data_IF_473824378249
#
_entry.id   IF_473824378249
#
_cell.length_a   1.000
_cell.length_b   1.000
_cell.length_c   1.000
_cell.angle_alpha   90.00
_cell.angle_beta   90.00
_cell.angle_gamma   90.00
#
_symmetry.space_group_name_H-M   'P 1'
#
loop_
_entity.id
_entity.type
_entity.pdbx_description
1 polymer ?
#
# COMPACT_ATOMS: atom_id res chain seq x y z
N UNK A 1 18.98 -30.34 13.18
CA UNK A 1 17.84 -29.71 14.09
C UNK A 1 18.56 -29.46 15.44
N UNK A 2 19.62 -30.08 16.01
CA UNK A 2 20.56 -29.20 16.60
C UNK A 2 20.86 -27.67 16.84
N UNK A 3 21.62 -26.90 15.63
CA UNK A 3 21.58 -25.75 15.26
C UNK A 3 20.55 -24.90 14.87
N UNK A 4 19.22 -25.34 14.90
CA UNK A 4 17.91 -24.73 15.04
C UNK A 4 17.74 -24.38 16.23
N UNK A 5 17.60 -25.78 17.23
CA UNK A 5 17.09 -25.29 18.68
C UNK A 5 18.09 -24.39 19.48
N UNK A 6 19.58 -24.32 18.95
CA UNK A 6 20.89 -23.63 19.32
C UNK A 6 20.10 -21.57 19.47
N UNK A 7 19.86 -21.78 18.00
CA UNK A 7 19.46 -20.59 17.40
C UNK A 7 18.00 -20.20 18.07
N UNK A 8 17.21 -20.92 18.20
CA UNK A 8 15.73 -20.28 18.52
C UNK A 8 16.09 -19.99 20.04
N UNK A 9 16.96 -20.63 20.97
CA UNK A 9 17.15 -20.36 22.34
C UNK A 9 17.77 -19.10 22.30
N UNK A 10 19.35 -19.07 21.74
CA UNK A 10 19.59 -17.53 21.71
C UNK A 10 18.90 -16.80 21.00
N UNK A 11 17.97 -16.79 19.83
CA UNK A 11 17.02 -15.94 18.91
C UNK A 11 15.85 -15.31 20.53
N UNK A 12 15.36 -16.33 21.35
CA UNK A 12 14.44 -15.94 21.89
C UNK A 12 15.12 -15.16 23.24
N UNK A 13 16.35 -15.41 23.67
CA UNK A 13 16.84 -15.20 25.06
C UNK A 13 17.06 -13.34 24.64
N UNK A 14 17.62 -13.34 22.88
CA UNK A 14 17.37 -12.17 22.84
C UNK A 14 16.59 -10.89 22.74
N UNK A 15 15.43 -11.58 21.94
CA UNK A 15 13.63 -11.23 22.06
C UNK A 15 13.30 -10.66 22.98
N UNK A 16 13.80 -12.03 24.40
CA UNK A 16 13.29 -11.22 25.95
C UNK A 16 14.34 -10.09 26.05
N UNK A 17 15.91 -9.74 26.04
CA UNK A 17 16.45 -8.81 26.37
C UNK A 17 15.99 -7.43 25.62
N UNK A 18 15.65 -7.29 24.31
CA UNK A 18 14.74 -6.36 23.89
C UNK A 18 13.65 -6.10 24.09
N UNK A 19 12.94 -6.97 24.45
CA UNK A 19 11.52 -6.74 25.33
C UNK A 19 12.13 -5.67 26.55
N UNK A 20 13.04 -5.91 27.80
CA UNK A 20 13.76 -5.12 28.92
C UNK A 20 13.76 -4.09 28.39
N UNK A 21 14.23 -3.72 27.49
CA UNK A 21 15.24 -2.62 26.83
C UNK A 21 13.62 -1.35 25.94
N UNK A 22 12.15 -1.91 26.15
CA UNK A 22 11.28 -1.15 25.45
C UNK A 22 11.63 -1.58 24.30
N UNK A 23 12.11 -2.62 23.34
CA UNK A 23 12.63 -2.66 21.94
C UNK A 23 11.45 -3.66 21.38
N UNK A 24 10.77 -4.20 22.10
CA UNK A 24 10.25 -5.57 21.67
C UNK A 24 9.68 -5.50 19.66
N UNK A 25 10.00 -4.31 18.83
CA UNK A 25 9.84 -4.30 17.63
C UNK A 25 10.73 -4.62 16.93
N UNK A 26 11.78 -4.36 17.44
CA UNK A 26 13.61 -4.26 16.57
C UNK A 26 12.97 -6.06 16.26
N UNK A 27 13.62 -5.82 14.71
CA UNK A 27 13.99 -7.20 14.03
C UNK A 27 15.11 -8.02 13.97
N UNK A 28 16.19 -7.32 15.09
CA UNK A 28 17.64 -7.79 15.29
C UNK A 28 17.49 -9.35 15.60
N UNK A 29 16.28 -9.90 16.49
CA UNK A 29 16.61 -11.38 16.64
C UNK A 29 16.48 -11.70 16.15
N UNK A 30 15.54 -11.54 15.13
CA UNK A 30 15.19 -12.59 13.92
C UNK A 30 16.09 -12.57 12.46
N UNK A 31 16.97 -11.46 12.73
CA UNK A 31 18.24 -11.46 11.74
C UNK A 31 19.41 -12.17 12.11
N UNK A 32 19.75 -12.27 13.66
CA UNK A 32 20.69 -13.03 14.65
C UNK A 32 19.60 -14.62 13.65
N UNK A 33 18.67 -15.51 14.34
CA UNK A 33 18.13 -16.24 13.66
C UNK A 33 18.62 -16.68 12.10
N UNK A 34 18.48 -15.84 11.63
CA UNK A 34 18.92 -15.85 10.13
C UNK A 34 20.47 -15.89 9.68
N UNK A 35 21.12 -15.47 10.56
CA UNK A 35 22.59 -15.24 10.95
C UNK A 35 23.26 -16.77 11.30
N UNK A 36 22.66 -17.32 12.33
CA UNK A 36 22.98 -18.36 12.79
C UNK A 36 22.12 -19.34 12.31
N UNK A 37 21.20 -19.52 11.43
CA UNK A 37 20.85 -20.79 10.83
C UNK A 37 19.90 -20.23 9.85
N UNK A 38 20.57 -20.22 8.49
CA UNK A 38 19.52 -19.48 6.86
C UNK A 38 17.97 -20.20 7.22
N UNK A 39 18.03 -21.49 7.12
CA UNK A 39 16.74 -22.19 6.81
C UNK A 39 16.00 -21.94 8.93
N UNK A 40 16.06 -21.15 9.34
CA UNK A 40 15.55 -21.17 10.75
C UNK A 40 13.79 -21.30 9.98
N UNK A 41 13.47 -20.73 9.20
CA UNK A 41 12.17 -20.53 8.84
C UNK A 41 11.38 -21.91 8.94
N UNK A 42 12.28 -22.59 8.01
CA UNK A 42 11.77 -23.94 7.51
C UNK A 42 11.65 -24.84 8.59
N UNK A 43 12.12 -24.77 9.65
CA UNK A 43 12.28 -25.43 10.92
C UNK A 43 11.00 -25.00 11.97
N UNK A 44 11.00 -24.27 12.20
CA UNK A 44 10.40 -23.25 12.64
C UNK A 44 8.57 -23.83 13.38
N UNK A 45 8.11 -24.42 13.94
CA UNK A 45 6.68 -24.67 13.72
C UNK A 45 5.63 -23.41 13.94
N UNK A 46 4.87 -23.88 13.31
CA UNK A 46 3.82 -22.87 12.86
C UNK A 46 2.53 -22.67 13.46
N UNK A 47 1.93 -21.65 13.57
CA UNK A 47 0.86 -22.05 14.38
C UNK A 47 -0.62 -22.48 13.48
N UNK A 48 -1.70 -22.38 14.02
CA UNK A 48 -2.73 -23.32 13.00
C UNK A 48 -3.20 -23.01 11.77
N UNK A 49 -3.16 -21.33 11.57
CA UNK A 49 -3.22 -20.46 10.54
C UNK A 49 -2.34 -19.50 10.35
N UNK A 50 -1.43 -19.80 9.35
CA UNK A 50 -0.45 -18.92 8.67
C UNK A 50 -0.66 -17.84 7.25
N UNK A 51 -1.27 -16.65 7.41
CA UNK A 51 -2.03 -15.82 6.04
C UNK A 51 -0.62 -14.73 5.83
N UNK A 52 -0.03 -14.48 5.01
CA UNK A 52 0.95 -14.07 4.21
C UNK A 52 -0.40 -12.76 3.25
N UNK A 53 -0.01 -11.84 3.40
CA UNK A 53 -0.26 -10.50 2.48
C UNK A 53 0.68 -9.67 1.74
N UNK A 54 0.47 -9.99 0.55
CA UNK A 54 1.60 -9.11 -0.39
C UNK A 54 1.08 -8.25 -1.67
N UNK A 55 1.86 -7.56 -2.36
CA UNK A 55 1.61 -6.89 -3.21
C UNK A 55 2.30 -5.39 -3.17
N UNK A 56 1.98 -4.16 -4.43
CA UNK A 56 2.61 -3.01 -4.33
C UNK A 56 2.11 -2.19 -3.14
N UNK A 57 0.64 -2.26 -3.18
CA UNK A 57 -0.18 -0.97 -2.52
C UNK A 57 -1.50 -2.21 -1.79
N UNK A 58 -1.69 -1.17 -0.29
CA UNK A 58 -2.75 -2.20 0.16
C UNK A 58 -2.17 -3.32 1.79
N UNK A 59 -0.91 -3.67 1.41
CA UNK A 59 -0.66 -4.61 2.18
C UNK A 59 -1.20 -4.37 3.57
N UNK A 60 -0.85 -3.20 4.21
CA UNK A 60 -0.69 -3.15 6.13
C UNK A 60 -2.05 -2.79 6.32
N UNK A 61 -2.97 -1.99 5.32
CA UNK A 61 -4.53 -1.70 5.78
C UNK A 61 -5.36 -3.55 5.70
N UNK A 62 -5.00 -3.97 4.42
CA UNK A 62 -5.75 -5.57 4.44
C UNK A 62 -5.08 -6.12 5.80
N UNK A 63 -3.67 -6.07 6.26
CA UNK A 63 -3.28 -7.11 6.71
C UNK A 63 -3.77 -6.52 8.49
N UNK A 64 -3.67 -5.34 8.79
CA UNK A 64 -4.60 -4.79 9.73
C UNK A 64 -5.91 -5.21 10.36
N UNK A 65 -6.51 -4.91 9.05
CA UNK A 65 -8.08 -6.05 9.17
C UNK A 65 -8.36 -7.25 9.45
N UNK A 66 -7.37 -8.29 8.81
CA UNK A 66 -7.63 -9.36 9.51
C UNK A 66 -7.72 -9.93 10.77
N UNK A 67 -6.48 -8.93 10.93
CA UNK A 67 -5.49 -9.29 12.22
C UNK A 67 -6.85 -8.77 13.39
N UNK A 68 -7.45 -7.97 13.18
CA UNK A 68 -8.03 -7.02 14.27
C UNK A 68 -9.26 -7.69 14.07
N UNK A 69 -9.88 -8.63 13.16
CA UNK A 69 -10.48 -9.26 13.18
C UNK A 69 -10.30 -10.36 13.94
N UNK A 70 -9.87 -11.11 13.26
CA UNK A 70 -9.53 -12.97 14.36
C UNK A 70 -8.94 -12.07 15.77
N UNK A 71 -8.40 -11.44 16.41
CA UNK A 71 -8.43 -10.78 17.42
C UNK A 71 -9.50 -10.52 18.59
N UNK A 72 -10.37 -9.68 17.62
CA UNK A 72 -11.98 -9.49 18.22
C UNK A 72 -12.62 -10.81 18.51
N UNK A 73 -12.52 -11.56 18.05
CA UNK A 73 -12.96 -13.00 18.16
C UNK A 73 -12.25 -13.98 19.69
N UNK A 74 -10.73 -13.31 19.60
CA UNK A 74 -10.37 -14.03 20.51
C UNK A 74 -9.02 -14.76 20.15
N UNK A 75 -8.80 -14.72 19.02
CA UNK A 75 -7.50 -15.02 18.57
C UNK A 75 -6.46 -14.85 19.03
N UNK A 76 -5.25 -15.09 19.86
CA UNK A 76 -3.90 -14.84 19.62
C UNK A 76 -3.54 -14.86 18.68
N UNK A 77 -3.18 -13.45 17.82
CA UNK A 77 -2.48 -13.39 16.90
C UNK A 77 -1.11 -12.79 16.85
N UNK A 78 -0.21 -13.52 15.87
CA UNK A 78 1.00 -12.90 15.66
C UNK A 78 1.22 -11.98 14.86
N UNK A 79 1.28 -10.57 14.94
CA UNK A 79 1.27 -9.67 13.38
C UNK A 79 2.34 -9.23 13.47
N UNK A 80 3.48 -8.66 12.16
CA UNK A 80 4.20 -8.18 12.01
C UNK A 80 3.75 -6.55 11.50
N UNK A 81 3.39 -5.69 12.43
CA UNK A 81 2.53 -4.12 11.87
C UNK A 81 3.43 -3.36 12.25
N UNK A 82 4.85 -3.62 12.56
CA UNK A 82 5.93 -2.40 12.44
C UNK A 82 6.74 -2.18 11.13
N UNK A 83 6.56 -2.78 10.38
CA UNK A 83 7.23 -2.34 8.57
C UNK A 83 8.31 -3.51 8.58
N UNK A 84 7.83 -4.64 9.52
CA UNK A 84 9.43 -5.69 9.60
C UNK A 84 8.69 -6.83 8.44
N UNK A 85 8.58 -6.94 6.90
CA UNK A 85 8.27 -7.61 6.29
C UNK A 85 9.33 -8.02 5.15
N UNK A 86 10.55 -8.57 5.48
CA UNK A 86 11.36 -8.90 5.31
C UNK A 86 11.90 -10.41 6.20
N UNK A 87 12.60 -11.34 5.75
CA UNK A 87 13.03 -12.73 6.54
C UNK A 87 13.16 -12.27 7.99
N UNK A 88 13.77 -11.64 8.47
CA UNK A 88 13.72 -11.05 10.04
C UNK A 88 12.84 -10.83 10.69
N UNK A 89 11.90 -9.87 10.03
CA UNK A 89 10.52 -9.59 10.79
C UNK A 89 9.97 -11.23 10.91
N UNK A 90 9.51 -11.82 9.79
CA UNK A 90 8.90 -13.26 9.55
C UNK A 90 9.21 -14.22 10.70
N UNK A 91 10.90 -14.29 10.92
CA UNK A 91 11.11 -15.11 11.71
C UNK A 91 11.25 -14.32 13.36
N UNK A 92 10.90 -13.18 13.51
CA UNK A 92 10.89 -12.59 14.58
C UNK A 92 9.01 -13.22 14.80
N UNK A 93 8.54 -12.67 14.33
CA UNK A 93 6.75 -13.14 14.38
C UNK A 93 6.63 -14.66 14.82
N UNK A 94 7.39 -15.86 13.68
CA UNK A 94 7.41 -16.63 13.83
C UNK A 94 7.49 -17.73 15.32
N UNK A 95 8.63 -16.73 16.03
CA UNK A 95 10.06 -17.11 17.16
C UNK A 95 8.53 -16.47 18.27
N UNK A 96 7.44 -15.32 18.10
CA UNK A 96 6.53 -15.29 19.17
C UNK A 96 5.38 -16.27 19.01
N UNK A 97 5.29 -17.07 17.96
CA UNK A 97 4.19 -18.17 18.06
C UNK A 97 4.21 -19.40 18.51
N UNK A 98 6.21 -19.69 18.95
CA UNK A 98 6.29 -20.65 19.51
C UNK A 98 6.58 -20.26 20.41
N UNK A 99 7.13 -21.39 21.79
CA UNK A 99 7.63 -21.68 23.09
C UNK A 99 9.09 -22.00 22.66
N UNK A 100 9.90 -22.16 23.59
CA UNK A 100 11.33 -22.73 23.79
C UNK A 100 11.43 -24.05 23.99
N UNK A 101 10.17 -24.89 23.30
CA UNK A 101 10.76 -26.43 22.99
C UNK A 101 9.64 -26.36 21.15
N UNK A 102 9.65 -25.26 20.58
CA UNK A 102 9.15 -25.27 19.11
C UNK A 102 7.48 -25.25 19.14
N UNK A 103 6.76 -25.66 20.63
CA UNK A 103 5.65 -25.62 20.20
C UNK A 103 4.95 -24.91 20.17
N UNK A 104 3.78 -24.18 18.58
CA UNK A 104 2.74 -23.18 18.76
C UNK A 104 1.77 -23.06 20.22
N UNK A 105 2.22 -21.60 20.32
CA UNK A 105 1.25 -21.10 21.52
C UNK A 105 0.66 -19.95 21.27
N UNK A 106 0.15 -19.62 19.25
CA UNK A 106 -0.52 -18.61 19.66
C UNK A 106 -1.59 -19.50 18.29
N UNK A 107 -2.52 -18.84 17.64
CA UNK A 107 -3.31 -19.56 16.47
C UNK A 107 -3.06 -19.13 15.63
N UNK A 108 -2.56 -17.94 15.25
CA UNK A 108 -2.65 -17.43 13.86
C UNK A 108 -1.43 -16.40 13.54
N UNK A 109 -0.89 -16.70 12.58
CA UNK A 109 0.67 -15.86 12.13
C UNK A 109 -0.04 -14.72 11.02
N UNK A 110 -0.10 -13.30 11.15
CA UNK A 110 0.00 -12.21 9.61
C UNK A 110 0.60 -12.03 9.33
N UNK A 111 1.23 -12.36 8.06
CA UNK A 111 2.43 -11.62 7.61
C UNK A 111 2.48 -10.69 6.99
N UNK A 112 2.51 -9.71 7.00
CA UNK A 112 2.82 -8.60 5.76
C UNK A 112 3.88 -9.08 5.20
N UNK A 113 4.26 -9.31 3.62
CA UNK A 113 5.37 -9.97 2.97
C UNK A 113 5.84 -8.84 1.91
N UNK A 114 7.13 -8.42 1.97
CA UNK A 114 7.41 -7.63 0.59
C UNK A 114 7.90 -9.00 -0.62
N UNK A 115 7.14 -8.33 -1.53
CA UNK A 115 7.39 -8.94 -2.71
C UNK A 115 8.15 -9.30 -3.18
N UNK A 116 9.23 -8.83 -3.24
CA UNK A 116 11.35 -8.93 -3.45
C UNK A 116 11.89 -10.35 -3.22
N UNK A 117 11.40 -10.66 -1.98
CA UNK A 117 11.73 -12.08 -1.41
C UNK A 117 10.77 -12.97 -0.45
N UNK A 118 9.67 -13.01 -1.73
CA UNK A 118 8.61 -13.57 -1.35
C UNK A 118 8.75 -15.45 -0.98
N UNK A 119 9.56 -15.85 -2.54
CA UNK A 119 9.89 -16.80 -3.25
C UNK A 119 10.78 -17.29 -2.02
N UNK A 120 11.88 -16.72 -1.65
CA UNK A 120 12.95 -17.20 -0.40
C UNK A 120 12.19 -17.76 0.72
N UNK A 121 11.76 -16.99 1.11
CA UNK A 121 10.48 -16.58 2.41
C UNK A 121 9.55 -17.67 2.58
N UNK A 122 8.45 -17.35 2.15
CA UNK A 122 7.48 -18.36 1.92
C UNK A 122 7.46 -19.76 1.43
N UNK A 123 8.61 -20.05 0.33
CA UNK A 123 9.03 -21.56 0.57
C UNK A 123 9.17 -22.14 0.98
N UNK A 124 10.20 -21.49 2.51
CA UNK A 124 10.15 -21.76 3.87
C UNK A 124 9.13 -22.10 4.98
N UNK A 125 8.16 -21.03 4.95
CA UNK A 125 7.52 -20.66 5.58
C UNK A 125 5.96 -21.26 4.97
N UNK A 126 5.48 -21.71 4.13
CA UNK A 126 4.28 -22.12 3.46
C UNK A 126 3.12 -22.01 3.90
N UNK A 127 2.64 -20.94 3.82
CA UNK A 127 1.66 -19.94 4.31
C UNK A 127 -0.03 -20.57 3.80
N UNK A 128 -1.32 -21.20 4.61
CA UNK A 128 -2.08 -21.82 4.50
C UNK A 128 -2.52 -20.74 3.20
N UNK A 129 -2.74 -19.15 3.57
CA UNK A 129 -2.90 -18.22 1.99
C UNK A 129 -2.07 -17.15 2.43
N UNK A 130 -1.97 -17.09 0.85
CA UNK A 130 -1.09 -15.78 0.19
C UNK A 130 -1.95 -14.89 -0.66
N UNK A 131 -2.60 -13.84 0.12
CA UNK A 131 -3.42 -12.83 -0.66
C UNK A 131 -2.84 -11.50 -1.27
N UNK A 132 -2.70 -11.73 -2.41
CA UNK A 132 -2.71 -10.73 -3.44
C UNK A 132 -2.68 -9.39 -3.84
N UNK A 133 -2.37 -8.27 -3.52
CA UNK A 133 -3.98 -7.04 -3.32
C UNK A 133 -3.66 -6.41 -5.01
N UNK A 134 -2.50 -6.46 -5.47
CA UNK A 134 -2.52 -5.75 -6.57
C UNK A 134 -0.96 -5.80 -7.09
N UNK A 135 -0.83 -5.39 -8.29
CA UNK A 135 0.91 -5.35 -8.60
C UNK A 135 1.01 -4.04 -9.93
N UNK A 136 1.73 -2.85 -9.51
CA UNK A 136 2.10 -1.79 -9.66
C UNK A 136 3.58 -1.38 -10.04
N UNK A 137 3.69 -0.62 -10.74
CA UNK A 137 5.12 -0.07 -10.48
C UNK A 137 4.89 0.83 -9.13
N UNK A 138 5.92 0.73 -8.79
CA UNK A 138 6.84 1.12 -7.47
C UNK A 138 8.03 2.01 -7.87
N UNK A 139 8.94 2.51 -6.94
CA UNK A 139 9.87 2.76 -6.60
C UNK A 139 11.09 1.69 -7.98
N UNK A 140 11.75 2.52 -8.62
CA UNK A 140 12.78 1.91 -8.82
C UNK A 140 14.09 0.86 -8.74
N UNK A 141 13.98 1.96 -7.12
CA UNK A 141 15.34 1.45 -6.21
C UNK A 141 14.40 -0.29 -5.68
N UNK A 142 13.55 -0.39 -5.60
CA UNK A 142 12.99 -1.01 -4.88
C UNK A 142 11.99 -2.22 -5.91
N UNK A 143 10.89 -2.20 -6.63
CA UNK A 143 10.25 -3.28 -7.48
C UNK A 143 10.85 -3.22 -9.25
N UNK A 144 11.82 -1.95 -9.16
CA UNK A 144 12.15 -2.22 -11.00
C UNK A 144 10.91 -1.51 -11.55
N UNK A 145 10.32 -3.47 -11.86
CA UNK A 145 9.53 -3.38 -13.49
C UNK A 145 7.99 -4.29 -12.91
N UNK A 146 7.09 -4.41 -13.20
CA UNK A 146 5.98 -4.91 -12.66
C UNK A 146 6.44 -6.52 -12.94
N UNK A 147 6.68 -6.45 -14.07
CA UNK A 147 6.86 -8.02 -14.35
C UNK A 147 8.08 -8.78 -13.58
N UNK A 148 9.16 -8.15 -13.11
CA UNK A 148 9.95 -8.32 -12.50
C UNK A 148 9.33 -9.17 -10.98
N UNK A 149 8.59 -8.33 -10.26
CA UNK A 149 7.56 -8.57 -9.63
C UNK A 149 6.28 -9.77 -9.51
N UNK A 150 6.37 -9.62 -10.59
CA UNK A 150 5.48 -10.83 -11.13
C UNK A 150 6.09 -12.40 -11.06
N UNK A 151 6.89 -12.73 -11.67
CA UNK A 151 7.98 -13.40 -11.55
C UNK A 151 8.53 -14.28 -10.32
N UNK A 152 8.40 -13.01 -9.54
CA UNK A 152 8.87 -13.60 -7.85
C UNK A 152 7.73 -14.01 -7.29
N UNK A 153 6.85 -13.81 -7.70
CA UNK A 153 5.00 -13.53 -6.76
C UNK A 153 4.44 -15.13 -7.52
N UNK A 154 4.73 -15.03 -8.84
CA UNK A 154 4.19 -16.35 -9.50
C UNK A 154 5.39 -17.60 -9.15
N UNK A 155 6.36 -17.48 -9.53
CA UNK A 155 7.67 -18.52 -8.60
C UNK A 155 7.11 -18.93 -7.39
N UNK A 156 6.87 -18.14 -6.69
CA UNK A 156 6.55 -18.42 -4.90
C UNK A 156 5.39 -19.38 -5.45
N UNK A 157 4.31 -19.02 -5.96
CA UNK A 157 3.06 -20.04 -6.10
C UNK A 157 3.70 -21.56 -6.68
N UNK A 158 4.69 -21.31 -7.83
CA UNK A 158 5.37 -22.77 -8.21
C UNK A 158 5.60 -23.46 -7.42
N UNK A 159 6.54 -22.82 -6.42
CA UNK A 159 7.34 -23.85 -5.28
C UNK A 159 6.18 -24.60 -4.07
N UNK A 160 4.96 -23.27 -4.11
CA UNK A 160 4.16 -23.43 -2.60
C UNK A 160 3.29 -24.92 -3.38
N UNK A 161 2.55 -24.98 -4.95
CA UNK A 161 1.69 -25.46 -5.57
C UNK A 161 0.55 -25.33 -5.07
N UNK A 162 -0.12 -26.59 -4.33
CA UNK A 162 -1.60 -26.60 -3.91
C UNK A 162 -1.76 -26.37 -2.30
N UNK A 163 -0.59 -26.39 -2.19
CA UNK A 163 -0.35 -26.65 -0.32
C UNK A 163 -0.68 -24.82 -0.07
N UNK A 164 -0.85 -24.21 -0.67
CA UNK A 164 -1.23 -22.66 -0.56
C UNK A 164 -2.51 -21.76 -1.47
N UNK A 165 -3.25 -21.52 -0.46
CA UNK A 165 -4.35 -21.00 -1.53
C UNK A 165 -4.16 -18.99 -1.91
N UNK A 166 -4.17 -18.73 -3.16
CA UNK A 166 -3.76 -17.66 -3.68
C UNK A 166 -5.15 -17.10 -3.12
N UNK A 167 -5.19 -15.81 -3.20
CA UNK A 167 -6.53 -15.23 -2.82
C UNK A 167 -5.99 -13.74 -3.95
N UNK A 168 -6.78 -13.87 -5.17
CA UNK A 168 -6.46 -12.79 -6.05
C UNK A 168 -7.03 -11.74 -6.47
N UNK A 169 -6.44 -10.44 -6.87
CA UNK A 169 -7.65 -9.80 -7.50
C UNK A 169 -7.50 -9.45 -9.13
N UNK A 170 -9.60 -10.03 -9.00
CA UNK A 170 -9.64 -10.42 -10.26
C UNK A 170 -9.80 -9.18 -11.55
N UNK A 171 -10.04 -7.95 -11.03
CA UNK A 171 -9.70 -6.42 -12.01
C UNK A 171 -8.08 -6.06 -11.88
N UNK A 172 -7.23 -6.40 -11.51
CA UNK A 172 -5.72 -6.52 -12.13
C UNK A 172 -5.18 -7.14 -12.89
N UNK A 173 -5.36 -7.17 -14.05
CA UNK A 173 -4.59 -7.90 -15.38
C UNK A 173 -3.17 -8.13 -15.33
N UNK A 174 -2.47 -7.92 -14.35
CA UNK A 174 -1.24 -8.35 -13.72
C UNK A 174 -1.54 -9.17 -12.99
N UNK A 175 -2.08 -8.98 -11.88
CA UNK A 175 -2.09 -9.77 -10.65
C UNK A 175 -2.96 -11.29 -10.60
N UNK A 176 -4.08 -10.95 -11.44
CA UNK A 176 -5.26 -12.36 -12.20
C UNK A 176 -4.28 -13.23 -12.39
N UNK A 177 -2.98 -13.40 -13.41
CA UNK A 177 -2.60 -14.15 -13.90
C UNK A 177 -1.96 -14.98 -12.89
N UNK A 178 -1.30 -14.84 -11.82
CA UNK A 178 -0.69 -15.48 -10.96
C UNK A 178 -1.22 -16.79 -10.80
N UNK A 179 -0.06 -17.46 -10.05
CA UNK A 179 -0.43 -19.19 -9.90
C UNK A 179 -1.56 -19.61 -11.09
N UNK A 180 -1.44 -19.78 -12.34
CA UNK A 180 -1.79 -20.48 -13.58
C UNK A 180 -2.35 -21.54 -12.85
N UNK A 181 -1.44 -22.83 -13.22
CA UNK A 181 -1.62 -24.14 -12.63
C UNK A 181 -1.96 -24.16 -10.87
N UNK A 182 -2.29 -23.29 -10.19
CA UNK A 182 -3.24 -24.08 -8.92
C UNK A 182 -4.78 -23.86 -9.10
N UNK A 183 -5.27 -25.03 -8.86
CA UNK A 183 -6.61 -25.36 -9.26
C UNK A 183 -7.62 -24.54 -7.62
N UNK A 184 -7.03 -24.34 -6.83
CA UNK A 184 -7.56 -23.85 -5.26
C UNK A 184 -7.96 -21.58 -5.43
N UNK A 185 -7.17 -21.36 -6.77
CA UNK A 185 -7.41 -19.74 -7.05
C UNK A 185 -8.55 -19.09 -6.75
N UNK A 186 -8.68 -18.66 -5.55
CA UNK A 186 -10.09 -17.37 -5.33
C UNK A 186 -9.34 -16.33 -5.92
N UNK A 187 -10.56 -16.04 -6.40
CA UNK A 187 -10.56 -14.19 -7.12
C UNK A 187 -11.69 -13.59 -6.36
N UNK A 188 -11.13 -12.13 -6.30
CA UNK A 188 -11.84 -11.32 -5.84
C UNK A 188 -12.00 -10.05 -6.67
N UNK A 189 -13.16 -9.13 -7.23
CA UNK A 189 -13.54 -8.36 -7.79
C UNK A 189 -14.77 -7.30 -7.94
N UNK A 190 -14.55 -6.02 -8.65
CA UNK A 190 -15.48 -4.97 -8.15
C UNK A 190 -16.10 -4.46 -9.48
N UNK A 191 -17.66 -4.53 -9.12
CA UNK A 191 -18.29 -3.53 -10.55
C UNK A 191 -17.45 -2.13 -10.94
N UNK A 192 -18.00 -1.57 -11.79
CA UNK A 192 -17.66 -0.01 -12.40
C UNK A 192 -18.18 1.10 -11.37
N UNK A 193 -17.77 1.37 -10.40
CA UNK A 193 -18.20 2.79 -9.16
C UNK A 193 -18.35 3.93 -9.94
N UNK A 194 -18.38 4.10 -10.71
CA UNK A 194 -18.78 5.32 -11.94
C UNK A 194 -17.77 6.34 -11.23
N UNK A 195 -16.78 5.99 -10.73
CA UNK A 195 -15.62 6.77 -10.90
C UNK A 195 -15.44 7.66 -12.11
N UNK A 196 -15.35 8.75 -11.94
CA UNK A 196 -14.73 9.39 -13.61
C UNK A 196 -12.82 9.36 -12.83
N UNK A 197 -12.40 8.79 -13.66
CA UNK A 197 -10.67 7.81 -13.58
C UNK A 197 -10.23 8.90 -14.51
N UNK A 198 -9.37 10.16 -13.68
CA UNK A 198 -8.67 10.64 -15.08
C UNK A 198 -7.82 9.63 -15.54
N UNK A 199 -7.66 9.64 -17.24
CA UNK A 199 -6.82 9.36 -17.73
C UNK A 199 -5.39 9.29 -17.38
N UNK A 200 -4.38 8.22 -16.28
CA UNK A 200 -3.25 7.85 -16.33
C UNK A 200 -2.55 8.00 -17.71
N UNK A 201 -1.44 8.87 -17.37
CA UNK A 201 -0.54 8.98 -18.28
C UNK A 201 0.37 7.79 -18.91
N UNK A 202 0.97 7.39 -17.62
CA UNK A 202 1.39 6.22 -17.83
C UNK A 202 1.15 5.18 -17.10
N UNK A 203 1.15 3.78 -17.76
CA UNK A 203 0.56 2.98 -17.66
C UNK A 203 1.53 1.84 -17.43
N UNK A 204 0.84 0.93 -16.18
CA UNK A 204 1.77 -0.24 -15.54
C UNK A 204 1.18 -1.34 -16.58
N UNK A 205 0.67 -1.86 -17.56
CA UNK A 205 0.21 -2.77 -18.55
C UNK A 205 -0.79 -2.09 -19.49
N UNK A 206 -0.30 -2.30 -20.82
CA UNK A 206 -0.86 -1.94 -21.97
C UNK A 206 -0.81 -2.61 -22.96
N UNK A 207 -0.41 -3.69 -22.92
CA UNK A 207 -0.26 -4.85 -23.95
C UNK A 207 -0.92 -6.19 -23.51
N UNK A 208 -1.70 -6.69 -24.00
CA UNK A 208 -1.75 -8.22 -23.63
C UNK A 208 -1.05 -9.44 -23.43
N UNK A 209 -0.63 -9.82 -22.29
CA UNK A 209 0.35 -10.68 -21.55
C UNK A 209 0.20 -11.91 -22.54
N UNK A 210 -0.68 -12.32 -23.19
CA UNK A 210 -0.63 -13.67 -24.54
C UNK A 210 -0.78 -13.60 -25.34
N UNK A 211 -1.17 -12.59 -25.72
CA UNK A 211 -1.09 -12.27 -27.66
C UNK A 211 -0.15 -11.06 -28.14
N UNK A 212 -0.40 -10.52 -27.08
CA UNK A 212 0.95 -9.09 -27.70
C UNK A 212 -0.28 -7.90 -27.83
N UNK A 213 -1.10 -7.74 -28.33
CA UNK A 213 -2.24 -6.99 -28.67
C UNK A 213 -2.58 -6.35 -27.38
N UNK A 214 -3.24 -4.69 -27.66
CA UNK A 214 -3.95 -3.86 -26.58
C UNK A 214 -4.62 -4.74 -25.52
N UNK A 215 -4.86 -4.33 -24.65
CA UNK A 215 -5.58 -4.34 -23.13
C UNK A 215 -6.64 -3.32 -23.52
N UNK A 216 -7.82 -3.77 -23.27
CA UNK A 216 -9.01 -3.05 -23.44
C UNK A 216 -9.68 -3.16 -22.67
N UNK A 217 -10.33 -1.95 -22.16
CA UNK A 217 -11.32 -2.00 -20.71
C UNK A 217 -12.50 -1.77 -20.98
N UNK A 218 -13.90 -2.58 -20.54
CA UNK A 218 -15.36 -2.08 -19.94
C UNK A 218 -15.51 -1.01 -19.34
N UNK A 219 -14.69 -0.73 -17.95
CA UNK A 219 -14.31 -0.14 -17.13
C UNK A 219 -12.86 0.08 -16.21
N UNK A 220 -12.36 1.42 -16.12
CA UNK A 220 -11.36 1.79 -15.10
C UNK A 220 -11.69 2.31 -13.96
N UNK A 221 -11.46 1.71 -13.02
CA UNK A 221 -11.71 2.37 -11.52
C UNK A 221 -10.28 3.07 -10.67
N UNK A 222 -9.05 3.09 -11.05
CA UNK A 222 -7.79 3.60 -11.37
C UNK A 222 -6.49 2.61 -11.67
N UNK A 223 -5.89 3.89 -12.53
CA UNK A 223 -4.78 3.31 -13.22
C UNK A 223 -4.96 1.81 -14.45
N UNK A 224 -4.28 0.69 -13.91
CA UNK A 224 -4.97 -0.27 -15.05
C UNK A 224 -5.74 -1.46 -14.10
N UNK A 225 -6.31 -0.60 -13.08
CA UNK A 225 -7.65 -1.79 -12.29
C UNK A 225 -8.72 -1.31 -12.85
N UNK A 226 -9.81 -2.52 -13.40
CA UNK A 226 -10.80 -2.56 -13.72
C UNK A 226 -11.43 -3.90 -14.42
N UNK A 227 -11.99 -3.66 -15.60
CA UNK A 227 -13.00 -4.61 -15.60
C UNK A 227 -11.75 -4.57 -17.12
N UNK A 228 -11.27 -5.58 -17.89
CA UNK A 228 -10.43 -5.47 -18.87
C UNK A 228 -10.55 -6.71 -19.72
N UNK A 229 -10.45 -6.65 -21.25
CA UNK A 229 -10.47 -7.84 -21.95
C UNK A 229 -9.57 -7.72 -23.43
N UNK A 230 -9.73 -8.51 -23.82
CA UNK A 230 -8.38 -8.54 -25.48
C UNK A 230 -9.31 -8.75 -26.37
N UNK A 231 -9.47 -8.43 -27.58
CA UNK A 231 -10.04 -8.52 -28.43
C UNK A 231 -9.89 -9.73 -29.31
N UNK A 232 -8.26 -9.98 -29.17
CA UNK A 232 -7.57 -11.29 -29.83
C UNK A 232 -7.57 -12.36 -29.47
N UNK A 233 -7.28 -12.30 -28.19
CA UNK A 233 -7.32 -13.67 -27.05
C UNK A 233 -8.79 -13.94 -26.16
N UNK A 234 -8.75 -15.16 -25.83
CA UNK A 234 -9.73 -14.55 -24.18
C UNK A 234 -9.46 -14.42 -23.04
N UNK A 235 -8.07 -13.41 -23.15
CA UNK A 235 -7.65 -12.77 -21.90
C UNK A 235 -8.72 -11.97 -21.46
N UNK A 236 -9.03 -12.00 -20.31
CA UNK A 236 -9.88 -10.86 -19.95
C UNK A 236 -10.35 -11.06 -18.18
N UNK A 237 -10.74 -10.35 -17.29
CA UNK A 237 -11.24 -10.28 -16.10
C UNK A 237 -11.80 -12.09 -15.97
N UNK A 238 -11.18 -12.06 -14.94
CA UNK A 238 -11.56 -13.44 -14.27
C UNK A 238 -13.06 -13.39 -13.58
N UNK A 239 -13.79 -14.38 -13.87
CA UNK A 239 -14.86 -14.40 -12.50
C UNK A 239 -14.50 -14.66 -11.39
N UNK A 240 -15.39 -13.36 -9.97
CA UNK A 240 -14.82 -14.01 -8.93
C UNK A 240 -15.76 -14.01 -8.28
N UNK A 241 -15.27 -15.41 -7.38
CA UNK A 241 -16.31 -15.51 -5.95
C UNK A 241 -16.59 -14.39 -5.13
N UNK A 242 -15.80 -13.55 -4.60
CA UNK A 242 -16.14 -11.96 -3.58
C UNK A 242 -16.39 -11.30 -4.86
N UNK A 243 -17.61 -10.62 -4.90
CA UNK A 243 -17.55 -9.83 -6.00
C UNK A 243 -18.48 -8.90 -5.22
N UNK A 244 -18.27 -7.47 -5.30
CA UNK A 244 -18.53 -6.82 -5.11
C UNK A 244 -19.63 -5.92 -6.01
N UNK A 245 -20.45 -6.01 -5.92
CA UNK A 245 -21.79 -5.83 -7.06
C UNK A 245 -22.24 -4.41 -7.44
N UNK A 246 -22.27 -3.72 -5.71
CA UNK A 246 -22.24 -2.23 -5.74
C UNK A 246 -21.81 -1.78 -4.81
N UNK A 247 -20.81 -0.42 -4.93
CA UNK A 247 -20.22 0.27 -4.01
C UNK A 247 -20.36 1.70 -4.10
N UNK A 248 -20.79 1.92 -2.70
CA UNK A 248 -21.47 3.57 -2.75
C UNK A 248 -20.51 4.43 -1.39
N UNK A 249 -19.19 5.01 -2.12
CA UNK A 249 -18.78 5.72 -1.73
C UNK A 249 -19.14 6.94 -0.95
N UNK A 250 -20.09 7.31 -0.63
CA UNK A 250 -20.83 8.66 -0.19
C UNK A 250 -21.43 8.28 1.15
N UNK A 251 -22.25 7.00 1.06
CA UNK A 251 -22.45 6.18 1.93
C UNK A 251 -21.52 4.92 2.95
N UNK A 252 -20.64 4.97 2.41
CA UNK A 252 -19.95 4.31 2.75
C UNK A 252 -19.90 2.93 3.05
N UNK A 253 -20.61 2.01 2.10
CA UNK A 253 -21.25 1.17 1.89
C UNK A 253 -21.11 0.09 0.83
N UNK A 254 -20.49 -1.22 0.98
CA UNK A 254 -20.25 -2.20 -0.18
C UNK A 254 -21.37 -3.21 -0.36
N UNK A 255 -22.04 -3.77 -1.25
CA UNK A 255 -22.80 -5.35 -1.06
C UNK A 255 -21.66 -6.36 -2.52
N UNK A 256 -21.52 -7.23 -1.53
CA UNK A 256 -20.58 -8.23 -2.00
C UNK A 256 -21.58 -9.20 -1.92
N UNK A 257 -21.66 -9.97 -3.59
CA UNK A 257 -22.23 -11.08 -3.76
C UNK A 257 -21.10 -12.29 -3.47
N UNK A 258 -21.62 -13.52 -2.67
CA UNK A 258 -20.51 -14.40 -3.08
C UNK A 258 -21.87 -16.01 -2.52
N UNK A 259 -21.15 -16.60 -3.77
CA UNK A 259 -22.60 -18.05 -4.14
C UNK A 259 -23.89 -17.91 -4.61
N UNK A 260 -24.31 -16.29 -5.14
CA UNK A 260 -25.07 -15.89 -5.47
C UNK A 260 -26.36 -15.17 -4.11
N UNK A 261 -25.29 -14.83 -3.31
CA UNK A 261 -26.16 -14.43 -1.75
C UNK A 261 -25.50 -13.07 -1.24
N UNK A 262 -26.29 -12.26 -1.77
CA UNK A 262 -25.69 -10.63 -1.13
C UNK A 262 -25.71 -10.28 0.43
N UNK A 263 -24.53 -9.58 0.61
CA UNK A 263 -24.13 -9.03 2.09
C UNK A 263 -23.53 -7.93 1.89
N UNK A 264 -24.17 -6.86 2.74
CA UNK A 264 -23.90 -5.50 2.84
C UNK A 264 -22.38 -5.22 3.88
N UNK A 265 -21.43 -4.79 3.39
CA UNK A 265 -20.80 -4.09 4.37
C UNK A 265 -20.15 -2.98 4.51
N UNK A 266 -19.63 -1.90 5.76
CA UNK A 266 -19.24 -1.02 5.92
C UNK A 266 -17.97 -0.72 5.29
N UNK A 267 -17.95 0.13 4.36
CA UNK A 267 -16.76 0.97 3.87
C UNK A 267 -15.58 1.33 4.98
N UNK A 268 -14.42 1.39 5.51
CA UNK A 268 -14.19 2.25 6.35
C UNK A 268 -13.35 3.40 5.64
N UNK A 269 -13.68 4.02 4.86
CA UNK A 269 -12.94 5.07 3.94
C UNK A 269 -13.75 5.31 2.93
N UNK A 270 -14.07 6.79 1.97
CA UNK A 270 -14.24 6.88 0.16
C UNK A 270 -13.36 6.80 -0.11
N UNK A 271 -12.73 6.18 -0.28
CA UNK A 271 -11.60 6.05 -1.84
C UNK A 271 -11.52 4.76 -2.00
N UNK A 272 -11.63 4.50 -3.25
CA UNK A 272 -11.54 3.61 -4.22
C UNK A 272 -10.74 2.46 -4.06
N UNK A 273 -9.13 2.69 -3.89
CA UNK A 273 -8.19 1.52 -3.56
C UNK A 273 -8.60 1.01 -1.96
N UNK A 274 -9.02 2.40 -1.12
CA UNK A 274 -9.57 0.97 0.42
C UNK A 274 -10.36 0.35 0.14
N UNK A 275 -11.63 0.27 -0.90
CA UNK A 275 -12.47 -0.28 -1.15
C UNK A 275 -11.95 -1.81 -1.41
N UNK A 276 -11.25 -1.65 -2.12
CA UNK A 276 -10.54 -3.00 -2.74
C UNK A 276 -9.86 -3.38 -1.17
N UNK A 277 -9.11 -2.59 -0.73
CA UNK A 277 -8.67 -3.34 0.84
C UNK A 277 -9.18 -4.27 1.97
N UNK A 278 -10.50 -3.62 1.73
CA UNK A 278 -11.63 -3.97 2.44
C UNK A 278 -11.92 -5.22 1.76
N UNK A 279 -12.21 -5.52 0.39
CA UNK A 279 -13.02 -6.55 -0.35
C UNK A 279 -12.01 -7.72 -0.23
N UNK A 280 -10.89 -7.40 -0.36
CA UNK A 280 -9.80 -8.14 -0.18
C UNK A 280 -9.93 -9.47 1.16
N UNK A 281 -9.74 -8.37 2.36
CA UNK A 281 -9.73 -8.95 3.35
C UNK A 281 -10.94 -9.52 3.96
N UNK A 282 -12.41 -9.07 3.16
CA UNK A 282 -13.36 -9.84 3.43
C UNK A 282 -13.05 -10.65 2.47
N UNK A 283 -12.83 -11.15 1.87
CA UNK A 283 -12.89 -12.41 1.03
C UNK A 283 -11.82 -13.36 1.43
N UNK A 284 -10.66 -12.50 1.93
CA UNK A 284 -9.81 -13.91 2.74
C UNK A 284 -10.60 -14.05 4.27
N UNK A 285 -11.22 -13.40 4.77
CA UNK A 285 -12.18 -13.90 6.46
C UNK A 285 -12.72 -15.02 6.17
N UNK A 286 -13.61 -14.81 4.80
CA UNK A 286 -14.58 -15.79 4.72
C UNK A 286 -14.02 -17.35 4.06
N UNK A 287 -13.02 -17.33 3.27
CA UNK A 287 -11.76 -18.05 2.47
C UNK A 287 -11.60 -18.97 4.24
N UNK A 288 -11.21 -18.14 5.15
CA UNK A 288 -11.06 -19.14 6.24
C UNK A 288 -12.66 -19.06 7.51
N UNK A 289 -13.71 -19.33 6.98
CA UNK A 289 -14.67 -19.60 7.57
C UNK A 289 -15.01 -19.18 8.44
N UNK A 290 -15.16 -17.33 8.19
CA UNK A 290 -15.44 -16.45 9.11
C UNK A 290 -16.95 -15.85 8.62
N UNK A 291 -17.42 -15.91 9.37
CA UNK A 291 -18.94 -15.73 9.07
C UNK A 291 -19.75 -14.08 8.81
N UNK A 292 -20.08 -13.94 7.75
CA UNK A 292 -20.24 -12.82 6.98
C UNK A 292 -21.15 -11.80 7.52
N UNK A 293 -21.97 -12.12 8.54
CA UNK A 293 -22.76 -11.19 9.44
C UNK A 293 -21.74 -10.82 10.28
N UNK A 294 -20.93 -11.43 11.17
CA UNK A 294 -19.87 -11.24 12.10
C UNK A 294 -18.64 -10.45 11.63
N UNK A 295 -18.47 -10.90 10.02
CA UNK A 295 -17.56 -9.70 9.23
C UNK A 295 -18.50 -8.28 9.19
N UNK A 296 -19.37 -8.51 9.01
CA UNK A 296 -20.43 -7.50 8.80
C UNK A 296 -20.15 -6.34 9.90
N UNK A 297 -20.75 -6.82 10.89
CA UNK A 297 -20.72 -6.55 12.12
C UNK A 297 -19.40 -5.35 12.60
N UNK A 298 -18.43 -6.50 12.87
CA UNK A 298 -17.25 -6.35 12.86
C UNK A 298 -16.68 -5.02 11.73
N UNK A 299 -16.89 -4.67 11.09
CA UNK A 299 -16.43 -3.36 9.87
C UNK A 299 -17.38 -2.33 10.50
N UNK A 300 -18.38 -2.61 11.35
CA UNK A 300 -19.12 -0.70 11.87
C UNK A 300 -18.34 -0.39 12.77
N UNK A 301 -17.13 -0.85 13.56
CA UNK A 301 -15.85 -0.12 14.31
C UNK A 301 -15.18 0.18 14.31
N UNK A 302 -14.55 -0.61 12.72
CA UNK A 302 -13.01 0.30 12.42
C UNK A 302 -13.19 1.53 11.47
N UNK A 303 -11.94 1.98 11.84
CA UNK A 303 -11.44 3.70 10.47
C UNK A 303 -10.37 3.24 10.41
N UNK A 304 -10.06 4.13 9.13
CA UNK A 304 -9.18 4.14 7.99
C UNK A 304 -7.87 5.04 9.48
N UNK A 305 -6.87 4.23 10.14
CA UNK A 305 -6.18 5.59 10.87
C UNK A 305 -5.69 6.57 9.83
N UNK A 306 -6.01 7.94 10.28
CA UNK A 306 -5.61 9.15 9.72
C UNK A 306 -4.15 9.56 9.71
N UNK A 307 -2.98 8.78 9.42
CA UNK A 307 -1.84 8.50 10.11
C UNK A 307 -1.07 9.69 8.84
N UNK A 308 -1.85 10.00 7.61
CA UNK A 308 -0.89 10.68 6.24
C UNK A 308 -1.11 12.15 6.19
N UNK A 309 -2.50 12.27 6.83
CA UNK A 309 -3.17 13.64 7.15
C UNK A 309 -2.87 14.71 8.49
N UNK A 310 -2.70 15.84 8.40
CA UNK A 310 -3.22 16.42 9.55
C UNK A 310 -3.38 18.13 9.11
N UNK A 311 -4.31 18.55 9.96
CA UNK A 311 -4.79 19.88 9.55
C UNK A 311 -4.74 21.14 10.42
N UNK A 312 -4.70 22.18 10.26
CA UNK A 312 -4.64 23.59 11.19
C UNK A 312 -5.37 24.26 10.33
N UNK A 313 -6.39 25.16 11.16
CA UNK A 313 -6.97 25.72 10.20
C UNK A 313 -6.83 27.39 10.83
N UNK A 314 -6.52 28.49 10.19
CA UNK A 314 -6.21 29.85 10.60
C UNK A 314 -6.80 30.85 9.82
N UNK A 315 -7.33 31.82 10.02
CA UNK A 315 -8.15 33.19 9.04
C UNK A 315 -8.68 32.38 7.98
N UNK A 316 -9.41 31.48 8.50
CA UNK A 316 -10.85 30.77 7.20
C UNK A 316 -9.78 30.25 6.25
N UNK A 317 -8.37 29.80 6.34
CA UNK A 317 -7.89 28.71 5.29
C UNK A 317 -7.20 27.49 5.86
N UNK A 318 -7.39 26.26 5.29
CA UNK A 318 -7.02 24.99 5.86
C UNK A 318 -5.56 24.81 5.16
N UNK A 319 -4.88 24.27 6.21
CA UNK A 319 -3.18 24.23 6.37
C UNK A 319 -3.04 22.35 6.27
N UNK A 320 -3.07 21.84 5.35
CA UNK A 320 -2.85 20.59 5.60
C UNK A 320 -1.26 19.74 5.18
N UNK A 321 -1.15 18.84 6.00
CA UNK A 321 0.15 17.62 4.97
C UNK A 321 -0.30 16.52 4.62
N UNK A 322 0.15 15.92 3.56
CA UNK A 322 -0.59 14.67 2.82
C UNK A 322 0.70 14.07 2.44
N UNK A 323 1.00 12.83 3.01
CA UNK A 323 1.70 11.75 2.53
C UNK A 323 1.62 11.37 1.33
N UNK A 324 2.50 11.85 0.04
CA UNK A 324 2.27 11.73 -0.90
C UNK A 324 2.81 10.22 -1.36
N UNK A 325 4.21 9.70 -1.11
CA UNK A 325 5.25 8.22 -1.07
C UNK A 325 6.01 8.94 -2.49
N UNK A 326 6.40 9.58 -2.64
CA UNK A 326 6.94 9.83 -4.01
C UNK A 326 7.64 9.24 -4.80
N UNK A 327 8.15 8.01 -4.40
CA UNK A 327 9.04 7.25 -5.20
C UNK A 327 8.23 5.92 -5.51
N UNK A 328 6.77 6.00 -5.16
CA UNK A 328 5.34 5.12 -5.38
C UNK A 328 4.97 6.00 -6.14
N UNK A 329 4.93 5.38 -7.46
CA UNK A 329 4.28 6.57 -8.77
C UNK A 329 3.08 6.03 -8.60
N UNK A 330 2.04 5.12 -8.32
CA UNK A 330 0.89 4.73 -7.98
C UNK A 330 0.41 5.76 -6.96
N UNK A 331 0.88 5.77 -5.69
CA UNK A 331 0.79 6.54 -4.94
C UNK A 331 0.49 8.30 -4.53
N UNK A 332 1.79 8.21 -5.31
CA UNK A 332 1.93 9.64 -5.70
C UNK A 332 0.94 10.25 -7.07
N UNK A 333 0.58 9.19 -7.88
CA UNK A 333 -0.53 9.93 -9.26
C UNK A 333 -2.25 9.59 -8.10
N UNK A 334 -1.81 9.03 -7.39
CA UNK A 334 -3.32 8.67 -6.85
C UNK A 334 -3.36 10.13 -5.90
N UNK A 335 -2.32 10.63 -4.99
CA UNK A 335 -2.47 12.04 -4.10
C UNK A 335 -2.81 13.21 -4.92
N UNK A 336 -2.09 13.24 -6.40
CA UNK A 336 -1.91 14.01 -7.27
C UNK A 336 -3.38 14.28 -7.75
N UNK A 337 -4.37 13.09 -8.19
CA UNK A 337 -5.70 13.08 -8.38
C UNK A 337 -6.78 13.66 -7.84
N UNK A 338 -6.57 13.40 -6.38
CA UNK A 338 -7.16 13.81 -5.22
C UNK A 338 -7.03 15.40 -5.42
N UNK A 339 -5.43 15.60 -5.36
CA UNK A 339 -5.34 17.32 -5.45
C UNK A 339 -6.55 17.90 -6.41
N UNK A 340 -6.33 17.00 -7.22
CA UNK A 340 -7.15 17.70 -8.89
C UNK A 340 -8.67 17.75 -8.92
N UNK A 341 -9.56 16.55 -8.03
CA UNK A 341 -10.60 16.35 -8.26
C UNK A 341 -11.46 17.38 -6.67
N UNK A 342 -10.34 17.56 -5.52
CA UNK A 342 -10.62 18.07 -4.58
C UNK A 342 -11.16 19.52 -5.00
N UNK A 343 -12.41 20.65 -4.77
CA UNK A 343 -13.02 21.42 -5.40
C UNK A 343 -12.70 23.11 -5.01
N UNK A 344 -11.59 23.26 -3.80
CA UNK A 344 -11.75 24.09 -3.16
C UNK A 344 -10.18 24.87 -4.04
N UNK A 345 -10.42 26.05 -4.26
CA UNK A 345 -8.92 26.94 -4.17
C UNK A 345 -7.81 26.65 -3.69
N UNK A 346 -7.02 26.14 -4.26
CA UNK A 346 -5.34 25.74 -3.45
C UNK A 346 -4.28 25.97 -3.89
N UNK A 347 -3.27 26.44 -2.82
CA UNK A 347 -2.02 26.24 -2.92
C UNK A 347 -1.50 24.98 -2.72
N UNK A 348 -0.29 24.18 -3.92
CA UNK A 348 -0.04 22.85 -3.65
C UNK A 348 1.72 22.95 -3.19
N UNK A 349 2.10 22.60 -2.27
CA UNK A 349 3.73 22.67 -1.02
C UNK A 349 4.04 21.26 -2.13
N UNK A 350 5.32 21.44 -2.60
CA UNK A 350 5.83 20.01 -2.94
C UNK A 350 7.25 19.69 -2.35
N UNK A 351 7.16 19.12 -1.33
CA UNK A 351 8.26 18.39 -0.38
C UNK A 351 8.47 16.55 -0.31
N UNK A 352 9.08 16.69 -1.68
CA UNK A 352 9.19 15.61 -2.59
C UNK A 352 10.54 14.70 -2.73
N UNK A 353 11.60 15.96 -2.19
CA UNK A 353 12.95 15.41 -2.16
C UNK A 353 12.96 13.93 -1.31
N UNK A 354 13.90 13.19 -1.34
CA UNK A 354 14.25 11.99 -0.99
C UNK A 354 15.39 11.94 -1.05
N UNK A 355 16.38 12.10 0.17
CA UNK A 355 17.72 11.13 0.22
C UNK A 355 17.76 10.05 0.76
N UNK A 356 17.21 8.90 0.00
CA UNK A 356 17.32 7.50 0.66
C UNK A 356 18.35 7.17 1.28
N UNK A 357 19.59 7.54 0.97
CA UNK A 357 21.05 7.05 0.95
C UNK A 357 21.82 7.95 1.60
N UNK A 358 21.82 7.99 3.01
CA UNK A 358 22.75 9.04 3.58
C UNK A 358 24.35 8.59 3.34
N UNK A 359 24.67 7.69 2.93
CA UNK A 359 26.19 7.06 2.48
C UNK A 359 25.86 7.14 0.99
N UNK A 360 25.06 7.24 0.49
CA UNK A 360 25.37 7.21 -0.96
C UNK A 360 24.49 8.23 -2.00
N UNK A 361 24.14 9.36 -1.58
CA UNK A 361 23.40 10.19 -2.03
C UNK A 361 23.39 10.16 -3.57
N UNK A 362 22.67 9.23 -3.96
CA UNK A 362 22.59 9.25 -5.74
C UNK A 362 20.81 8.98 -5.48
N UNK A 363 20.08 9.80 -6.20
CA UNK A 363 18.52 9.84 -6.03
C UNK A 363 18.38 9.81 -8.06
N UNK A 364 17.22 8.44 -7.76
CA UNK A 364 16.93 8.59 -9.31
C UNK A 364 15.62 9.24 -9.78
N UNK A 365 15.40 9.68 -10.86
CA UNK A 365 14.96 10.69 -11.17
C UNK A 365 13.60 10.25 -11.83
N UNK A 366 13.65 9.07 -12.27
CA UNK A 366 12.52 8.18 -13.44
C UNK A 366 11.20 8.09 -12.73
N UNK A 367 11.29 8.42 -11.50
CA UNK A 367 9.65 8.46 -10.91
C UNK A 367 9.02 9.51 -11.35
N UNK A 368 9.54 10.42 -11.55
CA UNK A 368 8.98 11.50 -11.54
C UNK A 368 8.41 11.94 -13.11
N UNK A 369 9.44 11.60 -14.12
CA UNK A 369 8.29 11.09 -15.11
C UNK A 369 7.28 9.98 -15.47
N UNK A 370 7.51 9.07 -14.56
CA UNK A 370 6.27 7.88 -14.68
C UNK A 370 5.11 8.82 -13.51
N UNK A 371 5.09 9.33 -12.60
CA UNK A 371 4.29 10.00 -12.18
C UNK A 371 3.60 10.98 -12.69
N UNK A 372 2.16 11.08 -12.92
CA UNK A 372 0.81 11.79 -13.44
C UNK A 372 0.62 13.38 -13.04
N UNK A 373 1.64 14.01 -13.06
CA UNK A 373 2.08 15.42 -12.46
C UNK A 373 1.09 16.48 -13.23
N UNK A 374 0.19 15.45 -14.51
CA UNK A 374 -0.13 16.21 -15.49
C UNK A 374 -1.90 16.59 -14.63
N UNK A 375 -2.16 15.60 -13.31
CA UNK A 375 -3.10 16.05 -12.42
C UNK A 375 -3.49 17.19 -11.66
N UNK A 376 -1.92 17.72 -11.47
CA UNK A 376 -1.65 19.16 -11.33
C UNK A 376 -2.20 20.14 -11.83
N UNK A 377 -2.49 19.56 -13.14
CA UNK A 377 -2.47 20.94 -14.19
C UNK A 377 -4.25 21.26 -14.06
N UNK A 378 -4.90 21.68 -12.77
CA UNK A 378 -6.24 21.76 -12.34
C UNK A 378 -6.96 23.01 -11.67
N UNK A 379 -7.40 23.87 -12.68
CA UNK A 379 -8.05 24.81 -12.34
C UNK A 379 -7.80 25.42 -10.58
N UNK A 380 -8.41 24.58 -10.24
CA UNK A 380 -8.45 24.77 -8.66
C UNK A 380 -7.09 25.05 -7.88
N UNK A 381 -5.99 24.60 -8.81
CA UNK A 381 -4.66 24.57 -7.79
C UNK A 381 -4.23 26.25 -8.76
N UNK A 382 -4.08 27.43 -8.11
CA UNK A 382 -3.52 28.70 -8.05
C UNK A 382 -2.16 28.37 -8.34
N UNK A 383 -1.21 27.74 -7.03
CA UNK A 383 0.31 27.80 -7.05
C UNK A 383 0.70 26.93 -6.59
N UNK A 384 2.13 26.31 -7.12
CA UNK A 384 2.61 25.00 -6.87
C UNK A 384 4.12 25.41 -6.36
N UNK A 385 4.25 25.53 -5.24
CA UNK A 385 5.56 26.12 -4.51
C UNK A 385 6.31 24.58 -4.60
N UNK A 386 7.52 24.55 -5.16
CA UNK A 386 8.77 23.86 -4.70
C UNK A 386 9.82 23.80 -4.50
N UNK A 387 10.54 23.62 -3.43
CA UNK A 387 11.51 23.95 -2.60
C UNK A 387 12.39 22.48 -2.78
N UNK A 388 13.91 22.84 -2.42
CA UNK A 388 14.94 21.66 -1.96
C UNK A 388 15.90 21.54 -3.21
N UNK A 389 16.83 20.08 -3.33
CA UNK A 389 17.77 20.03 -3.83
C UNK A 389 17.15 19.43 -5.35
N UNK A 390 15.57 19.39 -5.73
CA UNK A 390 15.30 18.28 -7.00
C UNK A 390 14.50 19.84 -7.65
N UNK A 391 14.78 20.83 -6.95
CA UNK A 391 13.02 22.31 -7.19
C UNK A 391 13.53 22.07 -9.16
N UNK A 392 14.97 22.22 -9.47
CA UNK A 392 14.57 22.91 -11.25
C UNK A 392 13.98 21.28 -11.44
N UNK A 393 14.45 19.63 -10.91
CA UNK A 393 13.83 18.37 -11.60
C UNK A 393 12.01 19.04 -11.71
N UNK A 394 11.79 18.76 -10.43
CA UNK A 394 10.36 19.50 -10.02
C UNK A 394 9.87 20.17 -11.49
N UNK A 395 10.19 21.47 -11.20
CA UNK A 395 10.13 23.06 -12.18
C UNK A 395 9.74 21.99 -13.95
N UNK A 396 10.62 21.76 -13.93
CA UNK A 396 10.70 20.42 -15.24
C UNK A 396 9.58 20.23 -15.98
N UNK A 397 9.66 18.95 -14.76
CA UNK A 397 8.70 18.39 -14.88
C UNK A 397 6.93 18.58 -14.55
N UNK A 398 6.74 19.65 -13.92
CA UNK A 398 5.68 20.70 -13.80
C UNK A 398 5.31 21.42 -15.41
N UNK A 399 5.86 21.92 -15.94
CA UNK A 399 6.13 22.53 -17.67
C UNK A 399 5.92 21.45 -18.51
N UNK A 400 6.57 20.35 -18.26
CA UNK A 400 6.06 18.94 -18.97
C UNK A 400 4.84 18.41 -19.06
N UNK A 401 4.32 18.79 -17.86
CA UNK A 401 3.05 18.17 -17.33
C UNK A 401 1.85 19.77 -18.18
N UNK A 402 2.21 20.36 -18.69
CA UNK A 402 1.50 21.42 -19.42
C UNK A 402 0.82 22.30 -18.48
N UNK A 403 1.41 21.97 -16.87
CA UNK A 403 1.20 23.73 -16.03
C UNK A 403 1.59 24.77 -16.40
N UNK A 404 0.79 25.93 -16.47
CA UNK A 404 1.37 27.03 -16.85
C UNK A 404 2.61 27.72 -15.81
N UNK A 405 3.65 28.65 -16.29
CA UNK A 405 5.12 28.75 -15.60
C UNK A 405 4.75 29.95 -14.21
N UNK A 406 3.64 30.53 -15.11
CA UNK A 406 3.24 31.52 -13.38
C UNK A 406 2.22 31.18 -12.46
N UNK A 407 2.35 29.45 -12.92
CA UNK A 407 1.87 28.99 -11.47
C UNK A 407 2.28 28.76 -10.82
N UNK A 408 4.11 27.99 -11.33
CA UNK A 408 4.88 27.45 -10.32
C UNK A 408 6.02 28.42 -9.76
N UNK A 409 6.34 28.20 -8.89
CA UNK A 409 7.06 28.96 -7.56
C UNK A 409 8.49 27.86 -7.61
N UNK A 410 9.72 28.18 -8.04
CA UNK A 410 10.58 27.84 -7.16
C UNK A 410 11.34 28.26 -6.22
N UNK A 411 11.98 27.71 -5.08
CA UNK A 411 13.22 28.66 -4.40
C UNK A 411 14.19 26.70 -3.90
N UNK A 412 15.06 27.88 -3.88
CA UNK A 412 16.20 26.53 -3.54
C UNK A 412 16.53 26.61 -2.31
N UNK A 413 15.66 27.17 -1.08
CA UNK A 413 15.91 27.09 0.28
C UNK A 413 14.55 26.58 0.47
N UNK A 414 14.08 25.63 0.85
CA UNK A 414 12.75 25.14 1.38
C UNK A 414 12.41 26.21 2.49
N UNK A 415 13.23 26.84 3.26
CA UNK A 415 12.83 27.57 4.21
C UNK A 415 12.42 29.00 3.49
N UNK A 416 12.29 29.29 2.41
CA UNK A 416 11.40 30.25 2.01
C UNK A 416 10.37 30.09 1.42
N UNK A 417 10.15 28.68 1.44
CA UNK A 417 8.42 28.17 0.84
C UNK A 417 6.90 29.20 1.53
N UNK A 418 7.03 29.27 2.69
CA UNK A 418 6.87 30.18 3.23
C UNK A 418 5.95 31.74 3.22
N UNK A 419 7.15 32.60 2.32
CA UNK A 419 7.22 33.97 1.41
C UNK A 419 6.28 33.96 0.38
N UNK A 420 5.70 32.45 0.05
CA UNK A 420 5.46 32.20 -1.40
C UNK A 420 4.18 32.07 -1.77
N UNK A 421 3.39 31.26 -0.35
CA UNK A 421 2.27 30.68 -0.24
C UNK A 421 1.19 31.81 -0.39
N UNK A 422 0.23 32.14 -1.16
CA UNK A 422 -0.67 33.04 -1.28
C UNK A 422 -1.86 32.47 -0.28
N UNK A 423 -2.48 33.78 -0.02
CA UNK A 423 -3.86 33.41 0.72
C UNK A 423 -5.00 34.33 0.90
N UNK A 424 -4.82 35.45 0.22
CA UNK A 424 -5.64 35.62 -0.82
C UNK A 424 -6.63 34.86 -1.64
N UNK A 425 -7.80 34.96 -1.78
CA UNK A 425 -8.90 33.31 -2.93
C UNK A 425 -8.45 31.74 -2.61
N UNK A 426 -7.72 32.03 -1.35
CA UNK A 426 -7.40 30.22 -1.45
C UNK A 426 -7.82 29.65 -0.03
N UNK A 427 -8.49 28.80 -0.01
CA UNK A 427 -9.25 28.07 1.10
C UNK A 427 -8.45 27.17 1.59
N UNK A 428 -7.55 26.42 0.94
CA UNK A 428 -6.32 25.72 1.39
C UNK A 428 -5.09 25.38 0.68
N UNK A 429 -4.19 25.06 1.90
CA UNK A 429 -2.75 25.08 1.46
C UNK A 429 -2.39 23.42 1.88
N UNK A 430 -1.82 22.57 0.57
CA UNK A 430 -1.62 21.81 0.92
C UNK A 430 0.00 21.49 1.12
N UNK A 431 0.81 20.52 2.22
CA UNK A 431 1.99 19.98 1.75
C UNK A 431 2.15 18.57 1.70
N UNK A 432 2.45 18.36 0.48
CA UNK A 432 3.00 16.98 0.22
C UNK A 432 3.97 16.93 0.25
N UNK A 433 3.99 15.41 1.41
CA UNK A 433 5.51 15.24 1.72
C UNK A 433 5.85 13.22 1.63
N UNK A 434 7.14 13.27 1.12
CA UNK A 434 7.41 11.68 1.62
C UNK A 434 7.17 11.11 3.06
N UNK A 435 7.20 10.03 3.17
CA UNK A 435 6.34 9.38 4.33
C UNK A 435 7.37 9.82 5.11
N UNK A 436 8.62 9.22 5.01
CA UNK A 436 9.61 9.22 6.44
C UNK A 436 10.00 10.88 6.78
N UNK A 437 9.33 12.16 6.28
CA UNK A 437 9.39 13.74 6.58
C UNK A 437 8.11 13.81 7.54
N UNK A 438 7.37 13.40 8.01
CA UNK A 438 5.98 13.71 8.26
C UNK A 438 6.03 15.18 9.46
N UNK A 439 7.38 14.80 9.96
CA UNK A 439 7.96 16.02 11.02
C UNK A 439 8.42 16.95 9.89
N UNK A 440 9.01 16.94 9.09
CA UNK A 440 9.48 17.99 8.23
C UNK A 440 8.24 18.75 7.39
N UNK A 441 7.24 18.18 7.57
CA UNK A 441 5.99 18.44 6.99
C UNK A 441 5.09 19.85 7.52
N UNK A 442 5.19 19.11 8.59
CA UNK A 442 4.52 19.65 9.70
C UNK A 442 5.19 20.78 10.24
N UNK A 443 6.47 20.70 10.49
CA UNK A 443 6.54 22.32 10.72
C UNK A 443 7.21 23.10 9.71
N UNK A 444 7.23 22.69 8.35
CA UNK A 444 6.93 23.70 6.96
C UNK A 444 5.37 24.13 7.21
N UNK A 445 4.33 23.23 7.46
CA UNK A 445 2.78 23.56 7.69
C UNK A 445 2.94 25.14 8.86
N UNK A 446 3.69 24.38 10.01
CA UNK A 446 3.28 24.95 10.68
C UNK A 446 4.11 26.84 10.59
N UNK A 447 5.25 26.84 10.01
CA UNK A 447 6.44 28.04 9.48
C UNK A 447 5.41 28.67 8.52
N UNK A 448 4.72 27.95 7.06
CA UNK A 448 3.23 29.05 6.83
C UNK A 448 2.08 29.33 7.56
N UNK A 449 1.72 28.76 8.13
CA UNK A 449 0.99 29.44 9.24
C UNK A 449 1.52 30.50 10.34
N UNK A 450 2.51 30.51 10.75
CA UNK A 450 3.34 31.46 11.28
C UNK A 450 3.12 32.78 10.78
N UNK A 451 3.62 32.68 9.34
CA UNK A 451 4.12 33.79 8.51
C UNK A 451 2.90 34.22 7.93
N UNK A 452 1.67 33.43 8.12
CA UNK A 452 0.42 34.18 7.90
C UNK A 452 0.32 35.04 9.38
N UNK A 453 0.42 34.68 10.17
CA UNK A 453 0.29 35.31 12.11
C UNK A 453 0.89 36.76 11.48
N UNK A 454 1.98 36.75 10.88
CA UNK A 454 2.87 37.85 10.79
C UNK A 454 2.06 38.70 9.97
N UNK A 455 1.91 38.39 8.58
CA UNK A 455 1.13 39.24 7.52
C UNK A 455 0.02 39.91 8.17
N UNK A 456 -0.82 39.64 9.16
CA UNK A 456 -1.95 39.78 9.89
C UNK A 456 -1.93 40.92 11.21
N UNK A 457 -0.88 40.70 11.28
CA UNK A 457 -0.33 41.81 12.39
C UNK A 457 -0.39 43.46 11.73
#
# INVERSE_FOLDING_TARGET
MIRFYITLWISKFAMWVYKLMGRERDDRPGLLAFKLCPDFLKYINKPELVVAVTGTNGKSTTSALINNKLVAEGYKVSFNDWGANLYAGFALNLMRCVNIFNKPVYDASILEADERTLDVSMGQIKPDYILVTNICKDSLRRNGHPEFIFDIVDRTFDILGESTVPVLNANDPISSQLAAGNSRRVFYGMTDIKADPFENTVKDIAVCPRCGDMIKYNYRMYRHIGDFYCDSCDFKTPDSKYYAKEVDLENRKMIITEDGVDTEYPLISDAVHNSFNVLSGIALLREIGKEKEDIAEFMKTQQVTKIRETCVKYNGIEYHTYGAKSQNVSAASTVFEYMAKEPSDKNVVLLLDELQDKNHPTETLTWLYETDYEFLNSPNIKKIIVGGHMYLNHKLRLLLAGIPEEKIVCVESEADIPNHVDREGIEKVYVLFEIDYVTKARNMRDAIVEKAKEEAK
#
